data_IF_724343493844
#
_entry.id   IF_724343493844
#
_cell.length_a   1.000
_cell.length_b   1.000
_cell.length_c   1.000
_cell.angle_alpha   90.00
_cell.angle_beta   90.00
_cell.angle_gamma   90.00
#
_symmetry.space_group_name_H-M   'P 1'
#
loop_
_entity.id
_entity.type
_entity.pdbx_description
1 polymer ?
#
# COMPACT_ATOMS: atom_id res chain seq x y z
N UNK A 1 57.79 -25.18 -40.02
CA UNK A 1 57.35 -25.65 -38.43
C UNK A 1 57.26 -24.23 -37.72
N UNK A 2 55.77 -24.07 -38.12
CA UNK A 2 55.06 -23.35 -37.37
C UNK A 2 54.07 -23.73 -36.07
N UNK A 3 54.38 -23.34 -35.13
CA UNK A 3 53.49 -24.03 -33.58
C UNK A 3 52.11 -23.56 -33.28
N UNK A 4 50.97 -24.48 -33.98
CA UNK A 4 49.68 -24.93 -33.53
C UNK A 4 49.70 -24.40 -31.95
N UNK A 5 49.22 -23.30 -31.54
CA UNK A 5 48.86 -22.05 -30.27
C UNK A 5 47.42 -23.54 -30.28
N UNK A 6 46.98 -24.31 -29.26
CA UNK A 6 45.49 -24.79 -29.05
C UNK A 6 44.46 -23.99 -28.11
N UNK A 7 43.90 -22.69 -29.08
CA UNK A 7 42.66 -22.15 -28.31
C UNK A 7 42.29 -23.04 -27.60
N UNK A 8 41.85 -23.19 -26.06
CA UNK A 8 40.94 -23.74 -25.42
C UNK A 8 39.67 -22.98 -25.35
N UNK A 9 38.74 -23.41 -25.70
CA UNK A 9 37.14 -23.20 -26.09
C UNK A 9 36.77 -23.15 -24.54
N UNK A 10 36.87 -22.55 -23.88
CA UNK A 10 35.84 -22.45 -22.87
C UNK A 10 34.44 -21.80 -22.92
N UNK A 11 34.04 -23.16 -23.17
CA UNK A 11 32.33 -23.38 -23.25
C UNK A 11 31.84 -22.31 -21.80
N UNK A 12 31.71 -21.54 -22.00
CA UNK A 12 30.83 -20.23 -21.34
C UNK A 12 29.73 -20.45 -21.63
N UNK A 13 28.99 -21.29 -21.81
CA UNK A 13 26.97 -21.61 -21.76
C UNK A 13 26.48 -20.75 -20.65
N UNK A 14 26.33 -19.30 -20.02
CA UNK A 14 25.72 -19.78 -18.85
C UNK A 14 24.81 -20.17 -18.22
N UNK A 15 24.69 -20.61 -17.36
CA UNK A 15 23.69 -21.16 -16.39
C UNK A 15 22.88 -20.03 -15.73
N UNK A 16 22.37 -19.12 -16.84
CA UNK A 16 21.20 -18.04 -16.68
C UNK A 16 20.20 -19.33 -16.29
N UNK A 17 19.89 -19.63 -15.20
CA UNK A 17 18.79 -19.79 -14.18
C UNK A 17 17.77 -18.50 -14.50
N UNK A 18 16.90 -18.02 -15.48
CA UNK A 18 16.46 -17.31 -15.63
C UNK A 18 15.07 -17.94 -14.91
N UNK A 19 15.08 -17.72 -13.67
CA UNK A 19 14.02 -17.58 -12.64
C UNK A 19 12.92 -16.68 -13.70
N UNK A 20 12.26 -17.02 -14.63
CA UNK A 20 10.52 -17.36 -14.94
C UNK A 20 9.68 -17.51 -13.82
N UNK A 21 9.28 -16.92 -12.73
CA UNK A 21 8.68 -16.95 -11.90
C UNK A 21 7.53 -15.75 -12.09
N UNK A 22 7.28 -15.02 -13.64
CA UNK A 22 5.78 -14.14 -13.92
C UNK A 22 5.53 -15.16 -14.53
N UNK A 23 4.02 -14.68 -15.00
CA UNK A 23 2.85 -15.39 -16.15
C UNK A 23 2.67 -14.30 -16.88
N UNK A 24 2.80 -14.90 -17.63
CA UNK A 24 2.95 -13.63 -19.60
C UNK A 24 1.87 -13.62 -19.88
N UNK A 25 0.52 -14.42 -19.14
CA UNK A 25 -1.07 -14.13 -19.78
C UNK A 25 -1.71 -13.51 -18.01
N UNK A 26 -2.52 -12.42 -17.93
CA UNK A 26 -3.27 -12.22 -16.67
C UNK A 26 -4.10 -13.26 -16.84
N UNK A 27 -4.57 -13.45 -15.15
CA UNK A 27 -5.62 -14.20 -15.07
C UNK A 27 -6.98 -13.34 -15.74
N UNK A 28 -7.90 -14.76 -15.58
CA UNK A 28 -9.30 -14.30 -16.17
C UNK A 28 -10.24 -13.38 -14.59
N UNK A 29 -10.92 -12.82 -14.78
CA UNK A 29 -11.66 -12.22 -14.15
C UNK A 29 -12.50 -13.15 -12.99
N UNK A 30 -12.81 -13.46 -11.94
CA UNK A 30 -13.38 -14.37 -10.89
C UNK A 30 -14.02 -13.83 -9.78
N UNK A 31 -14.92 -13.99 -8.86
CA UNK A 31 -15.67 -14.08 -7.88
C UNK A 31 -15.02 -14.14 -6.26
N UNK A 32 -15.55 -13.44 -5.35
CA UNK A 32 -15.13 -13.94 -4.09
C UNK A 32 -13.64 -13.66 -3.80
N UNK A 33 -13.07 -12.38 -2.89
CA UNK A 33 -11.55 -12.20 -2.58
C UNK A 33 -11.54 -13.83 -1.95
N UNK A 34 -10.26 -14.57 -2.47
CA UNK A 34 -9.54 -15.15 -1.79
C UNK A 34 -10.32 -16.69 -2.18
N UNK A 35 -11.18 -16.64 -3.18
CA UNK A 35 -11.66 -18.17 -3.49
C UNK A 35 -10.84 -18.82 -4.57
N UNK A 36 -10.49 -19.60 -4.52
CA UNK A 36 -9.28 -20.57 -5.47
C UNK A 36 -10.12 -20.34 -7.08
N UNK A 37 -9.15 -20.13 -7.69
CA UNK A 37 -9.30 -19.64 -9.15
C UNK A 37 -8.06 -20.54 -9.69
N UNK A 38 -8.16 -20.85 -10.93
CA UNK A 38 -7.52 -21.88 -12.31
C UNK A 38 -7.41 -21.19 -13.63
N UNK A 39 -6.52 -20.80 -14.35
CA UNK A 39 -6.64 -20.47 -15.69
C UNK A 39 -5.25 -21.04 -16.38
N UNK A 40 -5.35 -21.32 -17.83
CA UNK A 40 -4.19 -22.38 -18.34
C UNK A 40 -3.88 -21.52 -19.64
N UNK A 41 -2.46 -21.05 -20.27
CA UNK A 41 -2.10 -20.27 -21.26
C UNK A 41 -0.89 -21.39 -21.78
N UNK A 42 -0.59 -20.98 -23.11
CA UNK A 42 0.68 -21.89 -24.01
C UNK A 42 1.60 -20.65 -23.26
N UNK A 43 2.43 -21.10 -22.82
CA UNK A 43 4.20 -20.18 -23.07
C UNK A 43 4.75 -19.90 -24.05
N UNK A 44 5.71 -19.06 -24.33
CA UNK A 44 6.52 -18.72 -25.60
C UNK A 44 7.51 -19.92 -26.07
N UNK A 45 7.31 -20.73 -24.90
CA UNK A 45 8.18 -22.23 -25.34
C UNK A 45 7.21 -22.89 -25.62
N UNK A 46 5.77 -22.93 -25.68
CA UNK A 46 5.05 -24.01 -26.44
C UNK A 46 4.26 -25.04 -25.51
N UNK A 47 5.10 -24.76 -24.31
CA UNK A 47 4.51 -25.33 -23.13
C UNK A 47 3.03 -25.22 -22.64
N UNK A 48 1.84 -25.75 -22.19
CA UNK A 48 0.75 -25.49 -21.17
C UNK A 48 0.94 -25.30 -19.98
N UNK A 49 1.04 -23.82 -19.07
CA UNK A 49 0.85 -23.53 -18.67
C UNK A 49 -0.38 -23.65 -17.20
N UNK A 50 -0.38 -24.17 -16.17
CA UNK A 50 -1.69 -24.08 -15.62
C UNK A 50 -1.06 -23.72 -14.02
N UNK A 51 -1.94 -22.13 -14.23
CA UNK A 51 -2.03 -21.66 -12.73
C UNK A 51 -2.86 -21.65 -12.17
N UNK A 52 -2.57 -22.09 -10.65
CA UNK A 52 -3.42 -22.23 -9.70
C UNK A 52 -3.41 -21.70 -8.35
N UNK A 53 -4.13 -20.63 -8.51
CA UNK A 53 -3.60 -19.22 -7.51
C UNK A 53 -5.15 -18.73 -7.02
N UNK A 54 -5.71 -18.14 -6.38
CA UNK A 54 -6.55 -16.99 -5.59
C UNK A 54 -7.00 -15.86 -6.48
N UNK A 55 -8.28 -15.96 -6.14
CA UNK A 55 -9.02 -14.30 -6.47
C UNK A 55 -8.32 -13.24 -5.94
N UNK A 56 -7.82 -12.12 -6.40
CA UNK A 56 -7.44 -10.94 -5.74
C UNK A 56 -8.29 -9.81 -5.14
N UNK A 57 -7.81 -8.99 -4.68
CA UNK A 57 -9.65 -8.56 -4.46
C UNK A 57 -9.52 -7.26 -5.67
N UNK A 58 -9.25 -7.21 -6.75
CA UNK A 58 -9.96 -6.37 -7.76
C UNK A 58 -10.27 -7.53 -8.69
N UNK A 59 -10.66 -8.76 -8.45
CA UNK A 59 -11.82 -9.37 -9.06
C UNK A 59 -10.72 -10.11 -10.09
N UNK A 60 -9.40 -10.32 -10.26
CA UNK A 60 -9.04 -11.34 -10.88
C UNK A 60 -8.07 -12.18 -10.53
N UNK A 61 -8.08 -13.47 -11.17
CA UNK A 61 -7.67 -14.46 -10.53
C UNK A 61 -5.58 -14.41 -10.79
N UNK A 62 -4.99 -14.90 -9.50
CA UNK A 62 -3.75 -14.40 -9.89
C UNK A 62 -2.75 -13.12 -9.36
N UNK A 63 -3.88 -12.25 -9.45
CA UNK A 63 -3.07 -10.47 -9.44
C UNK A 63 -2.80 -10.17 -8.50
N UNK A 64 -1.69 -9.22 -8.01
CA UNK A 64 -1.54 -9.06 -6.80
C UNK A 64 -2.29 -7.81 -5.42
N UNK A 65 -2.12 -8.90 -4.53
CA UNK A 65 -3.33 -8.95 -3.07
C UNK A 65 -3.67 -10.28 -3.68
N UNK A 66 -4.02 -11.13 -4.24
CA UNK A 66 -4.51 -12.94 -4.29
C UNK A 66 -3.44 -13.38 -2.91
N UNK A 67 -3.83 -14.28 -2.27
CA UNK A 67 -3.22 -14.97 -1.29
C UNK A 67 -2.23 -16.12 -2.19
N UNK A 68 -1.42 -16.42 -1.42
CA UNK A 68 -0.32 -17.32 -2.13
C UNK A 68 0.94 -18.16 -1.40
N UNK A 69 1.30 -19.42 -2.18
CA UNK A 69 2.22 -19.90 -0.74
C UNK A 69 3.58 -20.63 -1.86
N UNK A 70 3.36 -20.46 -3.26
CA UNK A 70 4.28 -20.42 -4.15
C UNK A 70 3.64 -19.53 -5.43
N UNK A 71 5.29 -18.85 -6.01
CA UNK A 71 5.13 -17.91 -7.05
C UNK A 71 3.98 -18.15 -8.10
N UNK A 72 4.23 -19.70 -8.44
CA UNK A 72 3.40 -19.80 -9.34
C UNK A 72 1.47 -19.87 -9.38
N UNK A 73 1.75 -19.43 -7.96
CA UNK A 73 -0.08 -19.25 -8.08
C UNK A 73 -0.65 -17.76 -8.09
N UNK A 74 0.76 -16.72 -8.81
CA UNK A 74 0.51 -15.30 -9.24
C UNK A 74 1.28 -14.98 -10.54
N UNK A 75 0.65 -13.40 -10.78
CA UNK A 75 0.93 -13.00 -12.13
C UNK A 75 2.19 -12.54 -11.77
N UNK A 76 2.45 -12.14 -10.96
CA UNK A 76 3.70 -11.32 -10.42
C UNK A 76 4.51 -12.92 -9.37
N UNK A 77 5.12 -12.24 -8.28
CA UNK A 77 5.97 -12.63 -7.12
C UNK A 77 4.76 -13.30 -6.01
N UNK A 78 4.74 -14.30 -5.25
CA UNK A 78 4.79 -14.49 -4.16
C UNK A 78 5.73 -13.91 -3.26
N UNK A 79 5.10 -13.49 -2.15
CA UNK A 79 5.86 -12.90 -0.79
C UNK A 79 4.97 -12.92 0.49
N UNK A 80 5.63 -13.34 1.56
CA UNK A 80 4.91 -13.74 2.49
C UNK A 80 3.74 -14.12 2.60
N UNK A 81 3.16 -14.91 1.87
CA UNK A 81 1.76 -15.58 1.47
C UNK A 81 0.74 -14.69 0.55
N UNK A 82 1.35 -13.26 -0.20
CA UNK A 82 0.66 -12.31 -1.03
C UNK A 82 1.27 -11.91 -2.11
N UNK A 83 0.53 -12.24 -3.33
CA UNK A 83 1.02 -11.98 -4.56
C UNK A 83 1.85 -10.61 -4.49
N UNK A 84 2.85 -10.14 -5.09
CA UNK A 84 3.64 -9.43 -5.34
C UNK A 84 3.26 -8.22 -3.24
N UNK A 85 3.47 -9.24 -2.31
CA UNK A 85 3.73 -8.90 -0.86
C UNK A 85 5.53 -9.05 -0.50
N UNK A 86 5.42 -8.66 0.67
CA UNK A 86 6.61 -8.66 1.20
C UNK A 86 7.76 -9.78 1.45
N UNK A 87 8.66 -8.96 0.34
CA UNK A 87 9.77 -10.14 -0.07
C UNK A 87 9.46 -10.28 -1.30
N UNK A 88 8.17 -10.36 -2.25
CA UNK A 88 8.33 -10.63 -3.37
C UNK A 88 9.14 -10.14 -4.54
N UNK A 89 9.81 -10.65 -5.37
CA UNK A 89 10.57 -9.92 -6.85
C UNK A 89 9.92 -8.70 -6.97
N UNK A 90 10.43 -7.15 -7.43
CA UNK A 90 9.57 -6.31 -8.08
C UNK A 90 10.76 -5.64 -9.50
N UNK A 91 10.64 -5.19 -10.35
CA UNK A 91 11.07 -4.28 -11.44
C UNK A 91 10.70 -2.95 -11.57
N UNK A 92 9.45 -2.61 -10.77
CA UNK A 92 9.22 -1.11 -10.89
C UNK A 92 8.30 -0.73 -9.57
N UNK A 93 8.06 0.42 -9.53
CA UNK A 93 7.70 1.02 -8.16
C UNK A 93 6.56 1.59 -8.66
N UNK A 94 5.56 1.60 -9.58
CA UNK A 94 4.26 1.88 -10.51
C UNK A 94 3.32 1.03 -9.54
N UNK A 95 1.98 1.35 -9.32
CA UNK A 95 1.05 0.93 -8.63
C UNK A 95 0.88 -0.68 -9.77
N UNK A 96 0.52 -1.46 -9.24
CA UNK A 96 0.08 -2.87 -10.25
C UNK A 96 -0.87 -2.92 -10.54
N UNK A 97 -1.02 -2.45 -12.07
CA UNK A 97 -2.57 -2.93 -12.83
C UNK A 97 -2.50 -4.22 -13.50
N UNK A 98 -3.76 -5.21 -13.17
CA UNK A 98 -4.33 -5.73 -14.16
C UNK A 98 -3.48 -5.54 -15.42
N UNK A 99 -2.83 -6.64 -16.13
CA UNK A 99 -2.42 -7.03 -17.48
C UNK A 99 -1.05 -5.92 -17.59
N UNK A 100 -0.69 -5.57 -16.53
CA UNK A 100 0.74 -4.64 -17.06
C UNK A 100 2.05 -5.55 -17.03
N UNK A 101 3.01 -5.34 -17.98
CA UNK A 101 4.19 -6.08 -18.37
C UNK A 101 4.98 -5.66 -16.85
N UNK A 102 5.23 -4.81 -16.03
CA UNK A 102 6.21 -4.58 -15.32
C UNK A 102 6.04 -5.41 -13.97
N UNK A 103 6.73 -5.90 -13.04
CA UNK A 103 6.71 -6.87 -11.87
C UNK A 103 6.76 -5.65 -10.80
N UNK A 104 5.19 -5.60 -10.13
CA UNK A 104 5.07 -4.55 -9.40
C UNK A 104 4.73 -4.85 -8.16
N UNK A 105 4.72 -4.17 -6.94
CA UNK A 105 4.28 -5.05 -5.68
C UNK A 105 2.69 -4.59 -5.67
N UNK A 106 2.22 -5.47 -3.89
CA UNK A 106 0.59 -4.89 -3.61
C UNK A 106 0.59 -3.62 -3.34
N UNK A 107 0.54 -2.49 -4.11
CA UNK A 107 0.73 -1.85 -3.55
C UNK A 107 -0.67 -0.82 -2.54
N UNK A 108 -1.66 -1.49 -2.84
CA UNK A 108 -2.84 -1.36 -1.85
C UNK A 108 -2.58 -2.24 -0.11
N UNK A 109 -1.97 -2.99 -0.35
CA UNK A 109 -1.30 -3.81 0.67
C UNK A 109 -0.43 -3.00 1.47
N UNK A 110 0.35 -1.81 0.92
CA UNK A 110 1.11 -0.85 1.13
C UNK A 110 2.54 -1.41 1.00
N UNK A 111 2.66 -2.70 0.16
CA UNK A 111 3.82 -2.05 -1.07
C UNK A 111 4.70 -1.79 -1.29
N UNK A 112 6.03 -1.56 -1.82
CA UNK A 112 6.82 -0.75 -2.67
C UNK A 112 7.86 -1.61 -3.24
N UNK A 113 7.85 -1.59 -4.49
CA UNK A 113 9.01 -2.27 -4.82
C UNK A 113 10.72 -1.21 -4.39
N UNK A 114 11.83 -1.88 -3.57
CA UNK A 114 12.92 -1.21 -3.65
C UNK A 114 13.67 -2.19 -4.13
N UNK A 115 13.82 -0.84 -5.74
CA UNK A 115 14.64 -1.57 -6.69
C UNK A 115 16.64 -1.03 -6.39
N UNK A 116 17.00 -1.97 -6.31
CA UNK A 116 18.71 -1.35 -6.60
C UNK A 116 19.08 -1.73 -7.72
N UNK A 117 19.11 -0.65 -9.46
CA UNK A 117 18.76 -1.29 -10.60
C UNK A 117 18.01 -1.46 -11.48
N UNK A 118 17.93 -2.86 -12.01
CA UNK A 118 17.11 -3.67 -12.84
C UNK A 118 16.52 -4.19 -12.14
N UNK A 119 16.35 -4.94 -10.85
CA UNK A 119 15.53 -6.40 -10.00
C UNK A 119 15.76 -5.50 -8.74
N UNK A 120 14.65 -5.92 -8.23
CA UNK A 120 14.32 -5.19 -6.56
C UNK A 120 13.58 -6.21 -5.71
N UNK A 121 13.08 -5.90 -4.64
CA UNK A 121 12.12 -6.68 -3.48
C UNK A 121 10.80 -5.36 -3.08
N UNK A 122 9.84 -6.21 -2.91
CA UNK A 122 9.18 -5.51 -2.21
C UNK A 122 9.38 -5.39 -0.86
N UNK A 123 9.36 -4.30 -0.42
CA UNK A 123 9.12 -3.67 1.00
C UNK A 123 8.37 -3.47 1.72
N UNK A 124 7.71 -3.08 2.91
CA UNK A 124 7.21 -2.05 3.42
C UNK A 124 6.92 -0.71 3.05
N UNK A 125 6.34 -0.18 2.33
CA UNK A 125 5.72 1.23 2.04
C UNK A 125 6.71 1.90 3.26
N UNK A 126 7.52 2.81 3.02
CA UNK A 126 8.20 3.62 4.87
C UNK A 126 7.93 4.30 5.46
N UNK A 127 6.14 4.47 5.28
CA UNK A 127 5.69 5.00 6.37
C UNK A 127 4.07 5.11 6.03
N UNK A 128 3.02 5.35 7.14
CA UNK A 128 1.53 5.66 6.81
C UNK A 128 1.18 6.28 5.60
N UNK A 129 2.15 7.76 5.53
CA UNK A 129 2.05 8.56 4.72
C UNK A 129 1.72 8.04 3.08
N UNK A 130 2.85 7.18 3.08
CA UNK A 130 3.20 6.45 1.36
C UNK A 130 1.47 5.55 1.24
N UNK A 131 1.42 5.03 2.74
CA UNK A 131 -0.04 4.10 2.07
C UNK A 131 -1.13 4.76 1.86
N UNK A 132 -1.05 6.78 2.57
CA UNK A 132 -1.94 6.96 2.53
C UNK A 132 -1.92 7.41 0.93
N UNK A 133 -0.77 8.14 0.45
CA UNK A 133 -0.21 8.34 -1.34
C UNK A 133 -0.71 7.02 -2.26
N UNK A 134 -0.32 5.71 -1.63
CA UNK A 134 -0.83 4.94 -2.93
C UNK A 134 -2.39 4.71 -2.84
N UNK A 135 -3.27 4.94 -2.13
CA UNK A 135 -4.55 5.24 -1.96
C UNK A 135 -5.10 6.25 -2.51
N UNK A 136 -4.37 7.33 -2.53
CA UNK A 136 -4.68 8.38 -3.40
C UNK A 136 -4.50 8.34 -4.85
N UNK A 137 -3.78 7.15 -5.34
CA UNK A 137 -3.32 7.18 -6.93
C UNK A 137 -4.31 6.16 -7.92
N UNK A 138 -5.41 6.03 -7.08
CA UNK A 138 -6.94 5.53 -8.27
C UNK A 138 -7.36 6.52 -9.01
N UNK A 139 -7.01 6.67 -10.28
CA UNK A 139 -7.70 7.82 -11.68
C UNK A 139 -9.15 8.10 -10.48
N UNK A 140 -9.18 8.94 -10.25
CA UNK A 140 -10.39 9.63 -10.09
C UNK A 140 -10.85 10.21 -11.36
N UNK A 141 -11.76 10.31 -12.08
CA UNK A 141 -12.59 10.40 -12.77
C UNK A 141 -13.78 11.14 -11.73
N UNK A 142 -14.16 12.45 -12.66
CA UNK A 142 -14.62 13.86 -11.57
C UNK A 142 -15.30 13.41 -10.29
N UNK A 143 -14.21 14.03 -9.15
CA UNK A 143 -14.78 14.35 -8.09
C UNK A 143 -15.49 13.03 -7.36
N UNK A 144 -15.43 12.34 -6.16
CA UNK A 144 -15.94 11.30 -5.18
C UNK A 144 -17.53 11.77 -4.79
N UNK A 145 -18.05 11.43 -5.08
CA UNK A 145 -19.30 11.97 -4.82
C UNK A 145 -20.35 11.37 -3.68
N UNK A 146 -19.50 10.36 -2.75
CA UNK A 146 -19.76 9.25 -1.75
C UNK A 146 -18.66 8.53 -1.12
N UNK A 147 -18.19 8.34 -0.07
CA UNK A 147 -17.77 7.46 0.58
C UNK A 147 -17.98 6.08 0.76
N UNK A 148 -17.00 4.79 0.40
CA UNK A 148 -16.59 3.44 0.17
C UNK A 148 -16.97 3.21 1.25
N UNK A 149 -16.64 3.83 2.94
CA UNK A 149 -17.16 3.05 4.29
C UNK A 149 -18.32 4.35 4.64
N UNK A 150 -18.98 3.47 5.24
CA UNK A 150 -20.55 4.21 5.96
C UNK A 150 -19.82 5.15 6.79
N UNK A 151 -18.84 4.62 7.53
CA UNK A 151 -18.40 6.03 8.46
C UNK A 151 -17.43 7.30 7.99
N UNK A 152 -16.59 7.38 6.79
CA UNK A 152 -16.30 8.08 6.47
C UNK A 152 -17.22 9.13 6.07
N UNK A 153 -16.63 10.40 6.28
CA UNK A 153 -17.72 11.57 5.19
C UNK A 153 -16.64 12.37 4.57
N UNK A 154 -17.58 13.00 3.62
CA UNK A 154 -16.97 13.91 2.14
C UNK A 154 -16.49 15.14 2.58
N UNK A 155 -14.91 15.50 2.93
CA UNK A 155 -14.71 16.54 3.59
C UNK A 155 -13.88 17.36 2.40
N UNK A 156 -13.60 18.79 1.80
CA UNK A 156 -13.10 19.29 1.32
C UNK A 156 -11.40 19.27 1.47
N UNK A 157 -10.68 18.89 0.60
CA UNK A 157 -9.18 18.96 1.03
C UNK A 157 -8.77 20.25 1.54
N UNK A 158 -7.85 19.85 2.57
CA UNK A 158 -6.90 21.18 2.79
C UNK A 158 -6.06 21.62 2.07
N UNK A 159 -5.38 20.92 1.47
CA UNK A 159 -3.97 21.47 0.55
C UNK A 159 -4.46 21.06 -0.97
N UNK A 160 -5.55 21.10 -1.73
CA UNK A 160 -5.92 21.30 -3.18
C UNK A 160 -6.59 22.34 -3.10
N UNK A 161 -6.28 22.17 -4.68
CA UNK A 161 -6.83 23.60 -5.47
C UNK A 161 -8.29 23.59 -5.60
N UNK A 162 -8.61 24.14 -5.86
CA UNK A 162 -10.64 24.54 -5.10
C UNK A 162 -11.47 23.63 -5.46
N UNK A 163 -11.76 22.48 -4.95
CA UNK A 163 -12.96 22.01 -4.78
C UNK A 163 -12.79 20.38 -5.05
N UNK A 164 -11.34 19.90 -4.86
CA UNK A 164 -11.70 18.60 -4.46
C UNK A 164 -11.96 18.27 -2.87
N UNK A 165 -12.72 16.78 -2.85
CA UNK A 165 -13.37 15.93 -2.00
C UNK A 165 -12.76 15.09 -1.90
N UNK A 166 -12.15 14.84 -0.04
CA UNK A 166 -11.81 13.79 0.01
C UNK A 166 -12.78 12.66 1.30
N UNK A 167 -12.74 11.27 1.59
CA UNK A 167 -13.09 10.94 2.36
C UNK A 167 -12.66 10.55 3.77
N UNK A 168 -12.92 11.27 4.83
CA UNK A 168 -11.87 11.22 6.07
C UNK A 168 -13.25 10.54 6.97
N UNK A 169 -12.60 10.01 8.39
CA UNK A 169 -13.23 9.28 9.14
C UNK A 169 -13.11 10.45 10.03
N UNK A 170 -14.51 10.88 10.21
CA UNK A 170 -14.63 12.08 11.64
C UNK A 170 -14.01 11.34 12.60
N UNK A 171 -14.53 10.42 13.05
CA UNK A 171 -14.35 9.73 14.37
C UNK A 171 -12.71 9.78 14.90
N UNK A 172 -11.76 9.65 14.21
CA UNK A 172 -10.10 9.36 14.06
C UNK A 172 -9.42 10.79 13.56
N UNK A 173 -10.00 11.06 12.76
CA UNK A 173 -8.91 12.26 11.91
C UNK A 173 -8.63 13.28 12.78
N UNK A 174 -7.39 13.77 13.24
CA UNK A 174 -7.06 15.05 14.03
C UNK A 174 -7.59 16.26 13.02
N UNK A 175 -7.71 17.05 12.12
CA UNK A 175 -7.73 17.81 11.06
C UNK A 175 -9.68 17.74 11.05
N UNK A 176 -10.23 16.79 11.02
CA UNK A 176 -11.51 16.98 10.72
C UNK A 176 -12.34 16.28 12.12
N UNK A 177 -12.07 16.07 13.35
CA UNK A 177 -12.51 15.31 14.24
C UNK A 177 -14.11 16.01 14.88
N UNK A 178 -14.42 14.73 14.98
CA UNK A 178 -16.71 15.19 14.30
C UNK A 178 -16.95 15.95 13.43
N UNK A 179 -16.67 16.72 12.54
CA UNK A 179 -16.39 17.35 11.19
C UNK A 179 -15.55 17.81 11.01
N UNK A 180 -15.57 17.92 9.30
CA UNK A 180 -14.46 18.31 8.58
C UNK A 180 -14.11 20.09 8.58
N UNK A 181 -12.59 20.49 8.42
CA UNK A 181 -11.90 21.34 9.20
C UNK A 181 -12.51 21.80 10.54
N UNK A 182 -12.51 20.48 11.39
CA UNK A 182 -12.44 20.84 13.03
C UNK A 182 -10.65 20.32 13.32
N UNK A 183 -10.33 20.82 13.13
CA UNK A 183 -8.35 20.79 14.04
C UNK A 183 -8.60 20.23 15.06
N UNK A 184 -7.94 19.52 16.30
CA UNK A 184 -8.06 19.07 17.80
C UNK A 184 -7.11 19.87 17.92
N UNK A 185 -5.97 20.35 17.43
CA UNK A 185 -4.43 21.15 18.07
C UNK A 185 -4.50 22.50 18.26
N UNK A 186 -6.03 23.25 18.26
CA UNK A 186 -6.31 24.38 18.70
C UNK A 186 -7.01 24.31 20.41
N UNK A 187 -7.48 23.40 20.80
CA UNK A 187 -7.40 22.95 22.20
C UNK A 187 -6.76 23.35 23.02
N UNK A 188 -7.75 25.01 24.19
CA UNK A 188 -6.77 25.75 25.02
C UNK A 188 -5.85 24.78 26.03
N UNK A 189 -4.88 25.20 26.33
CA UNK A 189 -4.20 24.47 27.43
C UNK A 189 -3.36 22.95 26.82
N UNK A 190 -3.97 22.41 25.81
CA UNK A 190 -3.90 20.79 25.53
C UNK A 190 -2.31 20.73 25.10
N UNK A 191 -1.70 20.00 25.68
CA UNK A 191 -0.20 19.51 25.25
C UNK A 191 -0.39 18.50 24.46
N UNK A 192 -1.09 16.93 24.41
CA UNK A 192 -0.89 16.00 23.49
C UNK A 192 -2.51 15.77 23.99
N UNK A 193 -3.42 16.28 22.67
CA UNK A 193 -4.92 15.94 22.02
C UNK A 193 -4.77 15.21 21.03
N UNK A 194 -6.03 14.09 20.87
CA UNK A 194 -6.26 13.50 19.93
C UNK A 194 -8.19 12.95 19.95
N UNK A 195 -7.82 12.74 18.62
CA UNK A 195 -9.57 13.03 17.88
C UNK A 195 -9.96 11.41 18.71
N UNK A 196 -10.92 11.49 19.43
CA UNK A 196 -11.67 9.94 19.86
C UNK A 196 -13.16 10.04 19.93
N UNK A 197 -13.62 9.25 19.04
CA UNK A 197 -15.04 9.02 18.67
C UNK A 197 -15.87 10.07 18.12
N UNK A 198 -15.07 11.57 17.29
CA UNK A 198 -15.71 12.31 16.77
C UNK A 198 -15.38 13.39 17.88
N UNK A 199 -15.02 13.31 18.79
CA UNK A 199 -14.39 14.57 19.85
C UNK A 199 -12.85 14.71 20.07
N UNK A 200 -12.56 16.02 20.73
CA UNK A 200 -11.01 16.33 20.74
C UNK A 200 -10.79 16.32 21.93
N UNK A 201 -10.14 15.43 22.33
CA UNK A 201 -9.50 14.91 23.99
C UNK A 201 -8.44 15.48 24.06
N UNK A 202 -8.27 16.09 25.36
CA UNK A 202 -6.95 16.09 26.30
C UNK A 202 -6.10 15.05 26.72
N UNK A 203 -4.89 14.52 26.13
CA UNK A 203 -4.31 13.36 26.72
C UNK A 203 -3.62 14.30 27.62
N UNK A 204 -2.99 15.09 27.75
CA UNK A 204 -2.16 15.83 28.94
C UNK A 204 -1.97 17.87 28.22
N UNK A 205 -1.93 18.03 29.65
CA UNK A 205 -2.03 19.61 29.61
C UNK A 205 -0.39 20.15 29.30
N UNK A 206 -0.18 21.32 29.02
CA UNK A 206 0.77 22.40 29.26
C UNK A 206 0.92 22.67 30.58
N UNK A 207 2.28 22.97 31.18
CA UNK A 207 2.35 24.03 32.23
C UNK A 207 1.62 25.16 32.39
N UNK A 208 0.96 25.18 33.65
CA UNK A 208 -0.02 25.86 34.49
C UNK A 208 -1.63 25.51 34.09
N UNK A 209 -1.93 24.28 33.63
CA UNK A 209 -3.05 23.63 33.63
C UNK A 209 -3.16 22.60 33.78
N UNK A 210 -4.13 22.11 34.54
CA UNK A 210 -4.74 20.60 35.32
C UNK A 210 -6.10 19.96 34.07
N UNK A 211 -5.47 18.95 33.71
CA UNK A 211 -6.09 17.75 33.51
C UNK A 211 -7.53 17.55 34.15
N UNK A 212 -8.58 18.43 33.49
CA UNK A 212 -10.08 17.56 34.51
C UNK A 212 -10.83 16.87 33.37
N UNK A 213 -10.97 15.51 33.58
CA UNK A 213 -11.85 14.44 32.77
C UNK A 213 -10.73 14.44 31.49
N UNK A 214 -11.43 15.12 30.08
CA UNK A 214 -10.76 15.16 29.12
C UNK A 214 -10.44 16.56 28.24
N UNK A 215 -10.53 17.86 29.41
CA UNK A 215 -10.28 19.29 28.71
C UNK A 215 -8.77 19.93 30.41
N UNK A 216 -8.12 20.48 29.37
CA UNK A 216 -6.92 21.06 30.32
C UNK A 216 -8.24 22.31 31.10
N UNK A 217 -8.23 22.72 32.34
CA UNK A 217 -8.25 24.09 33.17
C UNK A 217 -7.13 24.51 33.16
N UNK A 218 -7.16 25.84 33.32
CA UNK A 218 -6.18 26.54 34.20
C UNK A 218 -6.06 26.06 35.73
N UNK A 219 -5.07 25.73 36.27
CA UNK A 219 -4.52 26.02 37.41
C UNK A 219 -4.35 27.24 38.14
N UNK A 220 -5.68 27.53 38.46
CA UNK A 220 -5.64 28.82 40.01
C UNK A 220 -4.49 27.90 41.08
N UNK A 221 -3.52 28.82 40.84
CA UNK A 221 -2.30 28.07 41.73
C UNK A 221 -2.16 29.91 42.14
N UNK A 222 -2.87 30.28 43.17
CA UNK A 222 -2.52 31.45 44.10
C UNK A 222 -0.91 31.49 44.47
N UNK A 223 -0.46 32.43 43.73
CA UNK A 223 1.22 32.82 44.38
C UNK A 223 1.06 32.98 45.66
N UNK A 224 1.40 32.21 45.90
CA UNK A 224 2.46 31.87 47.21
C UNK A 224 3.78 33.09 47.59
N UNK A 225 3.46 34.09 48.25
CA UNK A 225 4.47 35.40 47.63
C UNK A 225 5.34 34.69 48.80
N UNK A 226 6.43 34.22 48.20
CA UNK A 226 7.83 34.11 49.02
C UNK A 226 8.54 35.19 49.05
#
# INVERSE_FOLDING_TARGET
>A
MFTSQSGSFIVLFGLTALVLAFNEVPGPSCEGTGNACSYSYVSGGGDTVTVNGFCAPNGFCADNGAACTTSDQCYDYCGNGVCGGLGATCDSTDAFSHNQFSIACYTDGGYTCNADGSTGQCVLSASLAARKRARQQLSMGPRPVSCRRDNDSLCPSLGGLTGEMECVDLASDFENCGQCGIECGSMEGGAVVECVQGKCLAMSCRRGWTLLDDECVRSITPATQV
#
